data_IF_332790817922
#
_entry.id   IF_332790817922
#
_cell.length_a   1.000
_cell.length_b   1.000
_cell.length_c   1.000
_cell.angle_alpha   90.00
_cell.angle_beta   90.00
_cell.angle_gamma   90.00
#
_symmetry.space_group_name_H-M   'P 1'
#
loop_
_entity.id
_entity.type
_entity.pdbx_description
1 polymer ?
#
# COMPACT_ATOMS: atom_id res chain seq x y z
N UNK A 1 -2.51 8.79 -23.50
CA UNK A 1 -2.09 7.22 -23.54
C UNK A 1 -3.16 6.26 -23.81
N UNK A 2 -4.61 6.56 -24.73
CA UNK A 2 -5.81 6.11 -25.21
C UNK A 2 -5.93 5.62 -26.33
N UNK A 3 -5.12 5.05 -26.92
CA UNK A 3 -4.99 4.10 -28.09
C UNK A 3 -4.23 2.80 -28.29
N UNK A 4 -3.77 2.84 -27.04
CA UNK A 4 -2.51 1.43 -27.38
C UNK A 4 -3.15 -0.03 -27.61
N UNK A 5 -4.58 -0.07 -26.75
CA UNK A 5 -5.50 -1.26 -26.57
C UNK A 5 -6.20 -1.71 -27.82
N UNK A 6 -6.81 -0.37 -28.15
CA UNK A 6 -7.80 -1.06 -29.58
C UNK A 6 -6.96 -1.23 -30.65
N UNK A 7 -5.84 -0.72 -30.82
CA UNK A 7 -5.21 -1.13 -32.04
C UNK A 7 -4.71 -2.99 -32.40
N UNK A 8 -4.65 -3.18 -31.04
CA UNK A 8 -4.21 -5.10 -31.63
C UNK A 8 -5.68 -6.21 -31.75
N UNK A 9 -6.87 -5.21 -31.58
CA UNK A 9 -7.78 -5.87 -31.69
C UNK A 9 -8.29 -6.16 -33.07
N UNK A 10 -7.78 -5.83 -34.38
CA UNK A 10 -8.46 -5.96 -35.43
C UNK A 10 -7.47 -6.62 -36.47
N UNK A 11 -6.44 -7.71 -36.00
CA UNK A 11 -5.82 -8.47 -37.15
C UNK A 11 -5.75 -9.74 -36.87
N UNK A 12 -7.03 -10.12 -36.21
CA UNK A 12 -7.00 -11.97 -35.40
C UNK A 12 -8.29 -12.37 -35.86
N UNK A 13 -9.08 -12.14 -36.62
CA UNK A 13 -10.85 -12.07 -36.97
C UNK A 13 -10.93 -13.00 -38.52
N UNK A 14 -9.56 -14.05 -39.11
CA UNK A 14 -9.88 -14.51 -40.22
C UNK A 14 -9.35 -15.69 -40.13
N UNK A 15 -10.03 -17.05 -39.62
CA UNK A 15 -9.51 -18.43 -40.50
C UNK A 15 -10.20 -19.48 -39.90
N UNK A 16 -11.10 -20.08 -40.48
CA UNK A 16 -12.12 -21.30 -39.88
C UNK A 16 -12.05 -22.14 -39.29
N UNK A 17 -12.99 -22.65 -38.55
CA UNK A 17 -13.42 -24.30 -38.62
C UNK A 17 -12.50 -25.37 -38.31
N UNK A 18 -12.39 -26.55 -38.31
CA UNK A 18 -13.04 -27.40 -37.50
C UNK A 18 -12.80 -28.73 -37.07
N UNK A 19 -13.21 -29.35 -36.51
CA UNK A 19 -13.23 -30.83 -35.85
C UNK A 19 -12.88 -31.62 -34.42
N UNK A 20 -13.80 -32.48 -34.40
CA UNK A 20 -14.51 -33.23 -33.83
C UNK A 20 -13.34 -33.83 -32.17
N UNK A 21 -14.60 -33.66 -31.13
CA UNK A 21 -15.21 -34.60 -30.21
C UNK A 21 -14.29 -35.75 -29.43
N UNK A 22 -12.73 -35.57 -29.55
CA UNK A 22 -12.17 -36.08 -28.60
C UNK A 22 -11.43 -35.52 -27.68
N UNK A 23 -11.32 -34.59 -27.71
CA UNK A 23 -10.37 -33.39 -27.00
C UNK A 23 -10.35 -32.57 -25.62
N UNK A 24 -11.99 -33.27 -25.37
CA UNK A 24 -12.19 -32.50 -24.21
C UNK A 24 -11.59 -33.12 -22.91
N UNK A 25 -10.96 -33.79 -22.71
CA UNK A 25 -10.12 -34.11 -21.14
C UNK A 25 -9.06 -33.32 -21.05
N UNK A 26 -7.85 -33.82 -22.58
CA UNK A 26 -6.89 -33.43 -22.71
C UNK A 26 -6.85 -31.52 -22.25
N UNK A 27 -7.57 -31.07 -23.32
CA UNK A 27 -7.62 -29.47 -23.26
C UNK A 27 -8.51 -28.68 -21.87
N UNK A 28 -9.15 -29.79 -21.06
CA UNK A 28 -9.83 -29.00 -19.73
C UNK A 28 -8.15 -28.60 -18.90
N UNK A 29 -7.76 -29.78 -19.13
CA UNK A 29 -6.09 -30.30 -18.51
C UNK A 29 -4.95 -29.07 -18.72
N UNK A 30 -5.14 -29.07 -20.15
CA UNK A 30 -4.18 -28.23 -20.27
C UNK A 30 -4.55 -26.81 -20.04
N UNK A 31 -5.92 -26.17 -20.47
CA UNK A 31 -6.35 -24.99 -19.83
C UNK A 31 -6.07 -24.75 -18.02
N UNK A 32 -6.61 -25.76 -17.64
CA UNK A 32 -6.68 -25.62 -16.26
C UNK A 32 -4.84 -25.53 -15.78
N UNK A 33 -3.46 -26.37 -16.13
CA UNK A 33 -2.49 -25.91 -15.91
C UNK A 33 -1.71 -24.52 -16.29
N UNK A 34 -2.33 -24.32 -17.53
CA UNK A 34 -2.08 -22.94 -18.06
C UNK A 34 -2.32 -21.76 -17.52
N UNK A 35 -3.60 -22.14 -16.63
CA UNK A 35 -4.07 -20.88 -15.60
C UNK A 35 -3.27 -21.14 -14.64
N UNK A 36 -2.95 -21.92 -14.30
CA UNK A 36 -1.84 -22.17 -12.52
C UNK A 36 -1.13 -21.79 -13.21
N UNK A 37 0.03 -21.73 -13.92
CA UNK A 37 1.13 -21.56 -14.77
C UNK A 37 0.98 -19.63 -14.74
N UNK A 38 -0.02 -19.12 -15.29
CA UNK A 38 0.21 -17.49 -14.93
C UNK A 38 -0.41 -17.22 -13.81
N UNK A 39 -0.79 -18.10 -13.13
CA UNK A 39 -0.72 -17.06 -11.73
C UNK A 39 0.16 -17.35 -11.06
N UNK A 40 1.19 -18.72 -11.29
CA UNK A 40 2.58 -18.73 -10.85
C UNK A 40 3.62 -17.99 -10.72
N UNK A 41 2.99 -17.34 -12.35
CA UNK A 41 4.29 -16.68 -12.45
C UNK A 41 3.89 -15.04 -12.06
N UNK A 42 2.48 -14.58 -12.34
CA UNK A 42 2.38 -14.03 -11.06
C UNK A 42 3.01 -13.59 -10.37
N UNK A 43 2.37 -14.60 -9.51
CA UNK A 43 3.22 -14.60 -7.59
C UNK A 43 4.68 -15.12 -7.67
N UNK A 44 5.05 -15.45 -8.81
CA UNK A 44 6.98 -15.13 -8.72
C UNK A 44 7.88 -13.87 -8.98
N UNK A 45 6.97 -13.00 -10.19
CA UNK A 45 7.44 -11.98 -10.36
C UNK A 45 7.38 -10.38 -9.31
N UNK A 46 6.05 -10.78 -8.35
CA UNK A 46 5.55 -10.30 -7.11
C UNK A 46 6.54 -10.72 -6.01
N UNK A 47 6.79 -12.03 -5.63
CA UNK A 47 8.06 -12.44 -5.27
C UNK A 47 9.64 -11.93 -4.95
N UNK A 48 10.13 -11.99 -6.40
CA UNK A 48 10.87 -11.20 -7.17
C UNK A 48 11.17 -10.10 -6.56
N UNK A 49 9.95 -8.97 -6.38
CA UNK A 49 10.53 -7.43 -6.47
C UNK A 49 10.31 -7.24 -4.74
N UNK A 50 9.77 -8.50 -3.77
CA UNK A 50 9.35 -8.39 -2.27
C UNK A 50 10.99 -8.88 -2.21
N UNK A 51 11.44 -9.73 -3.17
CA UNK A 51 13.29 -10.01 -2.88
C UNK A 51 13.95 -9.14 -2.70
N UNK A 52 13.76 -8.63 -3.90
CA UNK A 52 14.56 -7.48 -4.52
C UNK A 52 14.54 -6.11 -2.75
N UNK A 53 13.68 -5.53 -2.36
CA UNK A 53 12.78 -5.30 -1.31
C UNK A 53 13.44 -5.87 0.34
N UNK A 54 13.57 -6.92 -0.09
CA UNK A 54 14.20 -7.91 1.72
C UNK A 54 16.02 -7.68 1.62
N UNK A 55 16.81 -7.58 0.05
CA UNK A 55 17.98 -7.44 0.11
C UNK A 55 18.51 -5.54 0.46
N UNK A 56 17.27 -5.10 0.33
CA UNK A 56 17.73 -4.16 1.15
C UNK A 56 17.48 -4.05 2.71
N UNK A 57 17.08 -4.61 3.12
CA UNK A 57 16.90 -4.45 5.01
C UNK A 57 18.36 -5.52 5.23
N UNK A 58 19.70 -5.31 5.14
CA UNK A 58 20.75 -5.73 5.18
C UNK A 58 20.72 -5.16 6.99
N UNK A 59 21.47 -5.86 7.94
CA UNK A 59 21.62 -5.24 9.06
C UNK A 59 22.54 -3.87 9.06
N UNK A 60 21.63 -3.02 9.52
CA UNK A 60 22.49 -1.59 9.37
C UNK A 60 21.76 -0.77 8.11
N UNK A 61 20.92 -1.63 7.59
CA UNK A 61 20.08 -0.05 6.45
C UNK A 61 19.03 0.56 7.43
N UNK A 62 18.49 1.33 7.16
CA UNK A 62 17.98 2.56 7.38
C UNK A 62 16.40 1.89 7.14
N UNK A 63 16.23 1.16 7.99
CA UNK A 63 14.70 0.79 8.02
C UNK A 63 13.64 2.20 8.39
N UNK A 64 12.56 2.16 7.31
CA UNK A 64 11.56 3.12 7.33
C UNK A 64 12.11 4.74 7.06
N UNK A 65 13.40 3.94 6.41
CA UNK A 65 14.09 6.00 5.31
C UNK A 65 13.07 5.74 4.20
N UNK A 66 12.84 7.19 3.77
CA UNK A 66 12.67 7.25 3.26
C UNK A 66 12.65 6.41 1.38
N UNK A 67 13.75 6.40 1.51
CA UNK A 67 14.03 5.35 0.29
C UNK A 67 13.47 3.85 0.39
N UNK A 68 13.45 3.41 1.30
CA UNK A 68 12.57 2.48 1.76
C UNK A 68 11.10 1.80 1.50
N UNK A 69 10.56 3.76 2.17
CA UNK A 69 9.46 3.34 2.22
C UNK A 69 8.59 4.14 0.52
N UNK A 70 9.40 4.34 -0.32
CA UNK A 70 8.78 4.78 -1.58
C UNK A 70 9.13 3.03 -2.42
N UNK A 71 10.34 2.43 -2.22
CA UNK A 71 10.28 1.07 -2.37
C UNK A 71 8.77 0.29 -2.72
N UNK A 72 8.08 0.63 -1.27
CA UNK A 72 7.47 -0.09 -0.70
C UNK A 72 6.03 0.37 -1.47
N UNK A 73 6.00 1.32 -1.89
CA UNK A 73 4.71 2.34 -2.75
C UNK A 73 5.24 1.51 -4.58
N UNK A 74 6.32 1.70 -4.68
CA UNK A 74 6.90 0.73 -5.94
C UNK A 74 5.98 -0.53 -5.89
N UNK A 75 6.20 -1.44 -4.88
CA UNK A 75 5.93 -2.68 -4.60
C UNK A 75 4.03 -2.82 -4.97
N UNK A 76 3.13 -1.63 -4.49
CA UNK A 76 1.68 -1.42 -5.85
C UNK A 76 1.31 -0.96 -6.46
N UNK A 77 2.07 -0.43 -7.01
CA UNK A 77 2.43 -0.31 -8.24
C UNK A 77 2.58 -1.21 -9.17
N UNK A 78 3.92 -2.11 -8.46
CA UNK A 78 4.21 -3.32 -9.32
C UNK A 78 3.36 -4.55 -9.56
N UNK A 79 2.39 -4.64 -8.29
CA UNK A 79 1.49 -5.74 -8.47
C UNK A 79 0.43 -5.28 -9.04
N UNK A 80 -0.13 -4.08 -8.91
CA UNK A 80 -1.04 -4.13 -9.72
C UNK A 80 -0.92 -3.80 -11.68
N UNK A 81 0.43 -3.56 -11.73
CA UNK A 81 0.53 -4.00 -13.20
C UNK A 81 1.02 -5.52 -13.65
N UNK A 82 1.72 -6.19 -12.67
CA UNK A 82 1.75 -7.70 -12.60
C UNK A 82 0.09 -8.56 -12.67
N UNK A 83 -0.84 -7.74 -12.07
CA UNK A 83 -2.29 -8.03 -12.23
C UNK A 83 -2.68 -7.72 -13.30
N UNK A 84 -2.32 -6.93 -13.87
CA UNK A 84 -3.42 -6.54 -15.25
C UNK A 84 -2.78 -7.39 -16.57
N UNK A 85 -1.52 -7.78 -15.79
CA UNK A 85 -0.62 -8.80 -17.11
C UNK A 85 -1.35 -9.98 -16.97
N UNK A 86 -1.43 -10.32 -15.38
CA UNK A 86 -1.96 -11.67 -15.66
C UNK A 86 -3.10 -11.81 -16.13
N UNK A 87 -4.28 -10.78 -16.56
CA UNK A 87 -5.58 -10.75 -16.98
C UNK A 87 -5.76 -11.10 -18.14
N UNK A 88 -4.53 -9.65 -19.18
CA UNK A 88 -4.03 -10.51 -20.17
C UNK A 88 -3.56 -11.91 -20.64
N UNK A 89 -2.65 -12.35 -20.12
CA UNK A 89 -2.52 -13.45 -20.20
C UNK A 89 -3.37 -15.31 -19.78
N UNK A 90 -4.32 -14.79 -19.36
CA UNK A 90 -5.48 -15.46 -18.87
C UNK A 90 -6.47 -15.27 -20.24
N UNK A 91 -6.15 -13.92 -20.65
CA UNK A 91 -7.49 -13.38 -21.76
C UNK A 91 -9.19 -13.70 -20.75
N UNK A 92 -8.87 -12.83 -19.89
CA UNK A 92 -10.10 -12.61 -18.40
C UNK A 92 -10.48 -10.98 -18.62
N UNK A 93 -10.76 -10.22 -19.46
CA UNK A 93 -11.14 -8.73 -19.17
C UNK A 93 -11.87 -8.78 -18.08
N UNK A 94 -11.86 -7.34 -17.23
CA UNK A 94 -12.94 -6.92 -16.29
C UNK A 94 -14.33 -6.67 -17.05
N UNK A 95 -14.47 -6.53 -18.08
CA UNK A 95 -15.88 -6.72 -19.15
C UNK A 95 -16.31 -7.59 -18.89
N UNK A 96 -16.17 -9.07 -18.56
CA UNK A 96 -16.38 -10.43 -18.38
C UNK A 96 -16.27 -11.36 -17.19
N UNK A 97 -16.01 -10.51 -15.98
CA UNK A 97 -15.88 -10.46 -14.54
C UNK A 97 -17.42 -10.67 -14.29
N UNK A 98 -17.49 -12.09 -13.27
CA UNK A 98 -18.74 -12.08 -12.54
C UNK A 98 -18.67 -11.69 -11.06
N UNK A 99 -19.82 -12.06 -10.58
CA UNK A 99 -20.35 -11.00 -9.65
C UNK A 99 -19.35 -10.69 -8.27
N UNK A 100 -19.05 -12.28 -8.25
CA UNK A 100 -18.33 -12.60 -7.23
C UNK A 100 -16.75 -11.52 -7.36
N UNK A 101 -16.34 -11.72 -8.08
CA UNK A 101 -15.13 -11.39 -8.94
C UNK A 101 -14.63 -9.89 -8.53
N UNK A 102 -15.94 -9.12 -9.16
CA UNK A 102 -16.22 -7.84 -9.23
C UNK A 102 -16.53 -7.53 -8.01
N UNK A 103 -17.35 -8.19 -7.21
CA UNK A 103 -17.75 -7.59 -5.54
C UNK A 103 -16.00 -7.23 -4.61
N UNK A 104 -15.06 -8.70 -5.04
CA UNK A 104 -13.97 -8.98 -4.35
C UNK A 104 -12.91 -7.46 -4.61
N UNK A 105 -12.86 -6.95 -6.00
CA UNK A 105 -11.89 -6.50 -6.74
C UNK A 105 -12.73 -4.89 -6.15
N UNK A 106 -13.90 -4.67 -5.97
CA UNK A 106 -14.25 -3.74 -5.47
C UNK A 106 -13.93 -3.44 -3.98
N UNK A 107 -14.48 -4.24 -2.97
CA UNK A 107 -14.37 -3.99 -1.58
C UNK A 107 -12.94 -3.91 -1.29
N UNK A 108 -11.76 -4.69 -1.97
CA UNK A 108 -10.30 -4.85 -1.93
C UNK A 108 -9.54 -3.14 -1.89
N UNK A 109 -10.15 -2.60 -3.52
CA UNK A 109 -10.06 -1.47 -3.82
C UNK A 109 -10.63 -0.18 -2.96
N UNK A 110 -11.62 -0.29 -2.57
CA UNK A 110 -12.34 0.85 -1.76
C UNK A 110 -11.79 0.77 -0.34
N UNK A 111 -11.18 -0.33 0.61
CA UNK A 111 -10.40 -0.49 1.69
C UNK A 111 -9.07 0.36 1.14
N UNK A 112 -8.40 0.06 -0.11
CA UNK A 112 -7.17 0.82 -0.18
C UNK A 112 -7.56 2.41 -0.14
N UNK A 113 -8.21 2.85 -0.30
CA UNK A 113 -8.68 4.27 -0.94
C UNK A 113 -8.61 4.34 0.69
N UNK A 114 -9.38 4.10 1.78
CA UNK A 114 -10.02 4.03 2.82
C UNK A 114 -8.53 4.63 3.67
N UNK A 115 -7.55 3.24 3.54
CA UNK A 115 -6.38 3.55 3.84
C UNK A 115 -5.21 4.53 3.30
N UNK A 116 -5.44 4.48 2.08
CA UNK A 116 -4.59 6.16 1.52
C UNK A 116 -5.35 7.48 2.16
N UNK A 117 -6.65 7.18 2.24
CA UNK A 117 -7.16 8.54 3.33
C UNK A 117 -6.48 9.01 4.51
N UNK A 118 -6.28 7.69 5.34
CA UNK A 118 -5.87 7.45 6.70
C UNK A 118 -4.47 7.55 6.66
N UNK A 119 -3.44 7.32 5.66
CA UNK A 119 -2.13 7.85 5.33
C UNK A 119 -2.06 9.42 4.89
N UNK A 120 -2.98 10.03 4.63
CA UNK A 120 -2.98 11.37 4.15
C UNK A 120 -3.48 12.01 5.28
N UNK A 121 -4.35 11.27 5.89
CA UNK A 121 -4.66 12.32 7.67
C UNK A 121 -3.98 12.14 8.56
N UNK A 122 -3.22 11.09 8.63
CA UNK A 122 -1.77 10.78 9.66
C UNK A 122 -0.65 11.60 9.04
N UNK A 123 -0.35 11.66 7.68
CA UNK A 123 0.54 13.09 7.16
C UNK A 123 -0.22 14.62 7.46
N UNK A 124 -1.40 14.54 7.38
CA UNK A 124 -1.74 15.94 7.72
C UNK A 124 -1.54 16.29 9.29
N UNK A 125 -1.43 15.56 10.52
CA UNK A 125 -1.06 15.44 11.98
C UNK A 125 0.41 15.87 11.95
N UNK A 126 1.34 14.70 11.59
CA UNK A 126 2.70 15.60 11.53
C UNK A 126 2.95 16.63 10.81
N UNK A 127 2.57 17.45 9.30
CA UNK A 127 2.19 18.55 9.02
C UNK A 127 1.65 19.46 10.26
N UNK A 128 1.04 19.12 11.32
CA UNK A 128 0.66 19.98 12.34
C UNK A 128 1.26 19.87 13.35
N UNK A 129 1.77 19.36 13.74
CA UNK A 129 3.12 18.99 14.71
C UNK A 129 4.32 19.78 14.19
N UNK A 130 4.30 19.60 13.11
CA UNK A 130 5.87 20.33 12.44
C UNK A 130 5.39 22.10 12.66
N UNK A 131 4.38 22.30 12.00
CA UNK A 131 4.25 23.58 12.21
C UNK A 131 3.94 24.53 13.51
N UNK A 132 3.67 23.34 14.22
CA UNK A 132 3.45 24.06 16.19
C UNK A 132 5.08 24.16 16.55
N UNK A 133 5.75 22.90 15.83
CA UNK A 133 7.62 23.31 16.58
C UNK A 133 8.13 24.72 15.91
N UNK A 134 7.93 25.04 14.68
CA UNK A 134 8.26 25.99 13.83
C UNK A 134 7.76 26.78 14.75
N UNK A 135 6.56 27.11 14.99
CA UNK A 135 6.14 28.23 15.83
C UNK A 135 6.55 28.22 16.87
N UNK A 136 6.95 27.65 17.82
CA UNK A 136 7.72 27.02 19.19
C UNK A 136 8.97 27.90 19.38
N UNK A 137 10.04 27.75 17.88
CA UNK A 137 10.93 28.20 17.51
C UNK A 137 10.94 29.41 17.42
N UNK A 138 10.33 30.23 16.63
CA UNK A 138 9.52 31.59 16.54
C UNK A 138 9.49 32.73 17.90
N UNK A 139 8.64 31.67 18.71
CA UNK A 139 8.86 32.24 20.05
C UNK A 139 9.58 32.12 21.01
N UNK A 140 10.86 31.13 20.86
CA UNK A 140 12.11 30.75 21.86
C UNK A 140 12.93 32.09 22.23
N UNK A 141 13.13 33.29 21.43
CA UNK A 141 14.07 34.31 22.16
C UNK A 141 12.73 35.25 23.07
N UNK A 142 11.82 35.23 21.76
CA UNK A 142 10.54 36.46 22.38
C UNK A 142 9.76 36.25 23.46
N UNK A 143 9.64 34.91 23.80
CA UNK A 143 8.45 34.60 24.85
C UNK A 143 8.87 33.10 25.00
N UNK A 144 9.65 32.82 25.80
CA UNK A 144 10.32 31.35 25.98
C UNK A 144 9.01 30.64 26.62
N UNK A 145 8.30 31.01 28.04
CA UNK A 145 6.99 30.55 27.92
C UNK A 145 5.62 29.88 27.49
N UNK A 146 5.92 31.33 26.23
CA UNK A 146 4.74 30.46 25.14
C UNK A 146 5.15 29.55 24.19
N UNK A 147 6.70 29.53 24.23
CA UNK A 147 7.50 28.23 23.35
C UNK A 147 7.36 27.03 23.59
N UNK A 148 7.14 26.63 24.96
CA UNK A 148 6.85 25.35 25.71
C UNK A 148 5.89 24.95 25.81
N UNK A 149 4.65 25.84 25.01
CA UNK A 149 3.34 25.51 24.75
C UNK A 149 3.12 24.94 23.48
N UNK A 150 4.41 24.84 22.21
CA UNK A 150 4.68 24.67 20.88
C UNK A 150 5.73 23.67 21.06
N UNK A 151 6.58 23.56 21.50
CA UNK A 151 7.79 22.66 21.43
C UNK A 151 7.69 21.55 22.08
N UNK A 152 6.65 20.63 21.90
CA UNK A 152 6.15 19.12 22.29
C UNK A 152 6.53 18.60 21.29
N UNK A 153 7.18 17.18 22.00
CA UNK A 153 7.10 15.69 20.75
C UNK A 153 5.94 15.80 19.84
N UNK A 154 6.18 15.32 18.61
CA UNK A 154 4.54 14.39 17.73
C UNK A 154 4.54 13.49 18.38
N UNK A 155 3.12 13.83 18.69
CA UNK A 155 2.49 12.91 19.20
C UNK A 155 1.81 11.59 18.30
N UNK A 156 1.81 10.22 18.80
CA UNK A 156 1.10 9.15 17.68
C UNK A 156 0.02 9.55 17.31
N UNK A 157 -0.37 9.49 15.56
CA UNK A 157 -1.12 9.89 15.18
C UNK A 157 -2.27 8.39 15.25
N UNK A 158 -3.74 9.69 15.62
CA UNK A 158 -4.77 7.91 15.90
C UNK A 158 -5.29 7.53 14.54
N UNK A 159 -4.74 6.66 14.32
CA UNK A 159 -5.39 5.48 13.86
C UNK A 159 -7.11 5.27 13.74
N UNK A 160 -8.10 5.26 13.39
CA UNK A 160 -9.50 5.03 13.21
C UNK A 160 -9.91 3.38 12.44
N UNK A 161 -9.93 2.08 13.52
CA UNK A 161 -10.07 1.46 13.02
C UNK A 161 -11.54 0.86 12.42
N UNK A 162 -12.29 2.13 12.64
CA UNK A 162 -13.94 1.50 12.23
C UNK A 162 -14.15 0.88 10.45
N UNK A 163 -13.09 1.50 9.52
CA UNK A 163 -13.05 0.98 8.20
C UNK A 163 -13.13 -0.10 7.69
N UNK A 164 -13.88 -0.90 6.67
CA UNK A 164 -13.59 -2.19 6.20
C UNK A 164 -14.64 -3.10 6.92
N UNK A 165 -15.02 -2.83 8.66
CA UNK A 165 -16.16 -4.00 8.81
C UNK A 165 -17.07 -5.06 8.60
N UNK A 166 -17.72 -3.64 7.73
CA UNK A 166 -18.72 -5.06 6.86
C UNK A 166 -17.88 -5.45 5.32
N UNK A 167 -16.85 -5.31 5.23
CA UNK A 167 -15.91 -5.81 4.34
C UNK A 167 -15.41 -7.27 4.97
N UNK A 168 -15.40 -7.23 5.86
CA UNK A 168 -14.77 -8.50 6.52
C UNK A 168 -15.50 -9.39 6.45
N UNK A 169 -16.69 -9.37 6.91
CA UNK A 169 -18.31 -10.77 7.10
C UNK A 169 -17.86 -11.05 5.91
N UNK A 170 -17.66 -10.73 4.96
CA UNK A 170 -18.27 -10.85 3.49
C UNK A 170 -17.28 -12.33 3.08
N UNK A 171 -15.99 -12.08 3.32
CA UNK A 171 -14.98 -13.31 2.73
C UNK A 171 -15.20 -14.64 3.23
N UNK A 172 -15.91 -15.12 4.46
CA UNK A 172 -15.64 -16.55 5.00
C UNK A 172 -16.99 -17.43 4.57
N UNK A 173 -17.93 -16.88 3.65
CA UNK A 173 -18.63 -17.57 2.77
C UNK A 173 -17.86 -18.30 1.87
N UNK A 174 -17.71 -19.80 2.02
CA UNK A 174 -16.79 -20.51 1.33
C UNK A 174 -17.62 -20.70 -0.60
N UNK A 175 -16.90 -19.65 -1.17
CA UNK A 175 -17.48 -19.41 -2.86
C UNK A 175 -16.31 -20.59 -3.34
N UNK A 176 -16.70 -21.27 -3.92
CA UNK A 176 -16.31 -21.45 -5.26
C UNK A 176 -16.01 -21.30 -6.57
N UNK A 177 -14.59 -20.80 -6.61
CA UNK A 177 -14.45 -20.49 -8.17
C UNK A 177 -14.13 -21.34 -8.78
N UNK A 178 -14.13 -21.14 -10.10
CA UNK A 178 -13.42 -22.46 -11.12
C UNK A 178 -12.82 -21.47 -12.75
N UNK A 179 -11.88 -21.96 -13.16
CA UNK A 179 -11.12 -21.55 -14.05
C UNK A 179 -10.71 -20.64 -13.74
N UNK A 180 -11.07 -19.54 -14.87
CA UNK A 180 -10.23 -17.81 -15.34
C UNK A 180 -10.79 -17.62 -13.76
N UNK A 181 -11.14 -17.70 -12.92
CA UNK A 181 -12.63 -16.96 -11.84
C UNK A 181 -11.56 -17.10 -10.70
N UNK A 182 -11.46 -18.27 -10.89
CA UNK A 182 -10.47 -18.71 -9.43
C UNK A 182 -8.94 -18.16 -9.91
N UNK A 183 -8.23 -17.88 -11.34
CA UNK A 183 -7.31 -17.05 -10.83
C UNK A 183 -7.22 -16.07 -10.52
N UNK A 184 -8.37 -15.01 -11.30
CA UNK A 184 -8.64 -13.27 -10.41
C UNK A 184 -8.67 -13.60 -8.69
N UNK A 185 -9.82 -14.17 -8.68
CA UNK A 185 -10.04 -14.39 -7.56
C UNK A 185 -8.62 -14.30 -6.01
N UNK A 186 -7.56 -15.33 -6.81
CA UNK A 186 -6.60 -15.58 -5.68
C UNK A 186 -5.91 -14.35 -6.32
N UNK A 187 -5.59 -14.07 -7.57
CA UNK A 187 -4.78 -12.81 -7.40
C UNK A 187 -4.80 -11.61 -6.86
N UNK A 188 -6.30 -11.10 -6.50
CA UNK A 188 -6.91 -10.36 -5.42
C UNK A 188 -6.93 -10.29 -4.30
N UNK A 189 -6.69 -11.90 -3.89
CA UNK A 189 -6.18 -12.42 -2.58
C UNK A 189 -5.02 -11.89 -2.20
N UNK A 190 -3.95 -12.19 -2.99
CA UNK A 190 -2.64 -11.69 -2.96
C UNK A 190 -1.77 -10.15 -2.55
N UNK A 191 -3.20 -9.61 -3.84
CA UNK A 191 -3.40 -8.10 -4.06
C UNK A 191 -3.44 -7.48 -2.78
N UNK A 192 -4.35 -7.99 -1.85
CA UNK A 192 -5.00 -7.28 -0.71
C UNK A 192 -4.19 -7.36 0.12
N UNK A 193 -3.45 -8.69 0.46
CA UNK A 193 -1.91 -8.95 1.91
C UNK A 193 -1.31 -8.07 1.26
N UNK A 194 -0.77 -7.53 0.12
CA UNK A 194 0.40 -6.90 -0.11
C UNK A 194 0.24 -5.57 0.18
N UNK A 195 -1.30 -4.94 -0.18
CA UNK A 195 -1.36 -3.43 0.00
C UNK A 195 -1.69 -3.36 1.39
N UNK A 196 -2.43 -4.10 2.38
CA UNK A 196 -2.84 -4.06 3.75
C UNK A 196 -1.48 -4.18 4.49
N UNK A 197 -0.69 -4.86 3.56
CA UNK A 197 1.16 -4.93 4.55
C UNK A 197 1.80 -3.65 4.29
N UNK A 198 1.42 -3.19 2.98
CA UNK A 198 2.33 -1.50 2.56
C UNK A 198 1.49 -0.56 3.80
N UNK A 199 0.54 -0.35 3.10
CA UNK A 199 -0.15 0.16 4.28
C UNK A 199 -0.46 0.14 6.16
N UNK A 200 -0.09 -0.89 5.96
CA UNK A 200 0.19 -1.43 7.26
C UNK A 200 1.89 -0.87 8.08
N UNK A 201 2.66 -0.87 7.09
CA UNK A 201 4.00 0.17 7.53
C UNK A 201 3.95 1.41 7.11
N UNK A 202 3.50 1.86 6.59
CA UNK A 202 3.61 3.29 6.29
C UNK A 202 2.53 3.86 7.46
N UNK A 203 1.44 3.44 7.68
CA UNK A 203 0.71 4.07 8.99
C UNK A 203 1.20 3.30 10.48
N UNK A 204 1.99 2.50 10.84
CA UNK A 204 2.76 2.33 11.92
C UNK A 204 4.07 3.35 12.01
N UNK A 205 4.79 3.37 10.54
CA UNK A 205 5.73 4.75 10.52
C UNK A 205 5.42 6.01 11.18
N UNK A 206 3.61 6.36 10.53
CA UNK A 206 3.32 7.65 10.96
C UNK A 206 2.66 7.93 11.72
N UNK A 207 1.94 7.13 12.27
CA UNK A 207 0.89 6.99 13.87
C UNK A 207 2.14 6.84 14.67
N UNK A 208 3.46 6.08 15.05
CA UNK A 208 4.19 5.47 16.03
C UNK A 208 3.70 4.58 16.43
N UNK A 209 2.73 3.48 16.01
CA UNK A 209 1.87 2.90 16.49
C UNK A 209 1.41 1.41 15.92
N UNK A 210 1.54 0.20 16.79
CA UNK A 210 2.10 -0.60 16.14
C UNK A 210 0.46 -1.23 15.82
N UNK A 211 -0.87 -0.24 16.24
CA UNK A 211 -2.18 -0.98 16.20
C UNK A 211 -2.91 -1.02 14.89
N UNK A 212 -2.40 -0.15 13.88
CA UNK A 212 -2.69 -0.11 12.40
C UNK A 212 -2.25 -1.62 11.48
N UNK A 213 -0.78 -1.38 12.01
CA UNK A 213 -0.25 -2.75 11.39
C UNK A 213 -0.76 -4.02 11.73
N UNK A 214 -1.18 -4.24 13.37
CA UNK A 214 -1.69 -5.56 14.13
C UNK A 214 -3.49 -5.76 13.24
N UNK A 215 -4.13 -4.60 12.92
CA UNK A 215 -5.74 -4.86 12.42
C UNK A 215 -5.47 -4.81 10.93
N UNK A 216 -4.80 -4.60 10.17
CA UNK A 216 -4.60 -4.45 8.39
C UNK A 216 -3.89 -5.89 8.83
N UNK A 217 -2.91 -6.65 9.51
CA UNK A 217 -2.60 -8.01 9.05
C UNK A 217 -3.82 -9.11 10.00
N UNK A 218 -4.57 -8.53 10.95
CA UNK A 218 -6.04 -9.29 10.87
C UNK A 218 -6.98 -9.01 9.54
N UNK A 219 -7.34 -7.82 9.40
CA UNK A 219 -8.30 -7.64 8.03
C UNK A 219 -7.51 -8.30 7.02
N UNK A 220 -6.53 -8.84 6.54
CA UNK A 220 -5.49 -9.62 5.78
C UNK A 220 -5.91 -11.32 6.03
N UNK A 221 -6.42 -11.37 7.06
CA UNK A 221 -6.82 -13.07 7.58
C UNK A 221 -5.50 -13.62 7.91
N UNK A 222 -4.05 -12.82 8.08
CA UNK A 222 -2.67 -12.72 7.86
C UNK A 222 -2.25 -12.99 6.97
N UNK A 223 -0.40 -13.19 6.58
CA UNK A 223 0.00 -13.37 5.70
C UNK A 223 0.22 -14.36 5.12
N UNK A 224 -0.17 -15.52 5.53
CA UNK A 224 0.15 -16.74 5.76
C UNK A 224 -0.31 -17.55 4.11
N UNK A 225 1.21 -17.95 3.36
CA UNK A 225 0.80 -18.37 2.04
C UNK A 225 1.15 -17.21 0.96
N UNK A 226 1.38 -16.13 1.54
CA UNK A 226 1.70 -14.43 0.51
C UNK A 226 3.00 -14.65 0.32
N UNK A 227 3.27 -13.49 -0.50
CA UNK A 227 4.78 -13.49 -1.02
C UNK A 227 5.84 -12.38 0.01
N UNK A 228 4.60 -11.59 0.73
CA UNK A 228 5.02 -11.11 2.21
C UNK A 228 6.05 -11.63 3.31
N UNK A 229 5.40 -12.89 3.29
CA UNK A 229 5.33 -13.34 4.88
C UNK A 229 7.06 -13.57 5.14
N UNK A 230 7.85 -13.88 4.15
CA UNK A 230 9.53 -13.84 4.68
C UNK A 230 9.48 -12.17 5.05
N UNK A 231 9.35 -11.18 5.02
CA UNK A 231 9.35 -10.16 5.13
C UNK A 231 8.86 -9.27 6.54
N UNK A 232 7.32 -9.98 6.51
CA UNK A 232 6.31 -9.57 7.53
C UNK A 232 7.23 -10.25 9.12
N UNK A 233 7.77 -11.14 9.12
CA UNK A 233 8.06 -11.72 10.19
C UNK A 233 9.62 -11.01 10.73
N UNK A 234 10.34 -10.49 9.52
CA UNK A 234 11.41 -9.44 10.09
C UNK A 234 11.25 -8.04 10.41
N UNK A 235 9.74 -7.54 9.96
CA UNK A 235 9.55 -6.29 10.10
C UNK A 235 8.73 -6.68 11.43
N UNK A 236 7.93 -7.38 11.63
CA UNK A 236 7.48 -7.54 13.15
C UNK A 236 8.39 -7.87 14.12
N UNK A 237 9.74 -7.96 14.31
CA UNK A 237 10.38 -8.18 14.89
C UNK A 237 11.37 -6.49 15.14
N UNK A 238 11.64 -5.91 14.27
CA UNK A 238 11.92 -4.51 14.05
C UNK A 238 10.93 -3.69 14.68
N UNK A 239 9.57 -3.79 14.29
CA UNK A 239 8.45 -2.91 15.15
C UNK A 239 8.80 -2.79 16.44
N UNK A 240 8.78 -3.77 16.93
CA UNK A 240 8.78 -3.84 18.61
C UNK A 240 10.63 -2.96 18.96
N UNK A 241 11.51 -3.26 18.03
CA UNK A 241 12.53 -2.78 18.63
C UNK A 241 12.54 -0.79 18.43
N UNK A 242 11.44 -0.44 17.59
CA UNK A 242 11.48 0.70 16.53
C UNK A 242 10.34 1.29 16.93
N UNK A 243 9.30 1.50 17.62
CA UNK A 243 8.23 2.32 17.93
C UNK A 243 7.58 3.28 16.77
N UNK A 244 8.43 3.98 15.90
CA UNK A 244 8.21 5.16 15.28
C UNK A 244 9.69 5.31 13.93
N UNK A 245 8.74 5.93 13.13
CA UNK A 245 9.78 6.28 12.16
C UNK A 245 11.25 7.31 12.60
N UNK A 246 12.34 7.20 12.15
CA UNK A 246 13.72 7.56 12.76
C UNK A 246 13.54 9.14 12.52
N UNK A 247 13.16 9.61 11.35
CA UNK A 247 13.20 10.96 11.19
C UNK A 247 12.26 11.69 12.39
N UNK A 248 10.92 11.02 13.05
CA UNK A 248 10.19 11.38 14.06
C UNK A 248 10.96 11.13 15.48
N UNK A 249 11.53 10.16 15.60
CA UNK A 249 12.11 10.08 17.00
C UNK A 249 13.42 11.16 16.84
N UNK A 250 14.24 11.07 15.96
CA UNK A 250 15.68 12.53 16.31
C UNK A 250 14.80 13.52 15.98
N UNK A 251 13.81 13.80 15.95
CA UNK A 251 13.15 15.05 16.03
C UNK A 251 12.94 15.04 17.70
N UNK A 252 11.98 13.96 17.42
CA UNK A 252 11.52 14.32 19.21
C UNK A 252 12.54 14.75 20.46
N UNK A 253 13.84 13.86 19.83
CA UNK A 253 14.71 14.12 21.16
C UNK A 253 15.71 15.16 20.54
N UNK A 254 16.08 15.93 19.65
CA UNK A 254 16.05 16.81 19.99
C UNK A 254 15.14 17.74 20.32
N UNK A 255 14.00 17.78 20.62
CA UNK A 255 12.91 19.04 21.15
C UNK A 255 13.48 18.59 22.64
N UNK A 256 13.02 17.44 23.05
CA UNK A 256 13.35 16.77 24.70
C UNK A 256 14.67 17.84 24.87
N UNK A 257 16.20 17.78 24.46
CA UNK A 257 16.75 17.99 24.31
C UNK A 257 17.19 19.80 24.35
N UNK A 258 16.03 20.51 23.64
CA UNK A 258 15.83 21.69 23.64
C UNK A 258 15.18 22.29 25.17
N UNK A 259 14.18 21.87 25.43
CA UNK A 259 13.46 22.10 26.44
C UNK A 259 14.41 21.68 27.97
N UNK A 260 15.54 21.06 27.96
CA UNK A 260 16.41 21.15 29.26
C UNK A 260 18.14 21.71 28.30
N UNK A 261 18.20 22.19 27.20
CA UNK A 261 19.18 22.62 27.01
C UNK A 261 19.93 24.37 27.86
N UNK A 262 20.93 24.76 28.60
CA UNK A 262 21.43 26.01 28.90
C UNK A 262 20.89 26.67 27.69
N UNK A 263 21.22 28.11 27.97
CA UNK A 263 21.18 29.73 27.10
C UNK A 263 22.16 29.40 26.01
N UNK A 264 23.22 28.84 26.96
CA UNK A 264 24.51 28.98 25.76
C UNK A 264 24.79 28.13 24.76
N UNK A 265 24.08 26.76 24.87
CA UNK A 265 23.68 25.49 23.84
C UNK A 265 22.51 25.36 23.27
N UNK A 266 21.28 26.24 23.63
CA UNK A 266 20.05 26.63 23.05
C UNK A 266 19.57 26.37 21.76
N UNK A 267 20.28 28.18 21.38
CA UNK A 267 20.58 28.33 19.70
C UNK A 267 21.49 27.46 18.82
N UNK A 268 22.02 26.65 19.00
CA UNK A 268 22.43 25.09 18.13
C UNK A 268 21.31 24.24 18.19
N UNK A 269 20.94 23.75 19.23
CA UNK A 269 19.70 23.14 19.07
C UNK A 269 18.94 23.15 18.62
N UNK A 270 18.41 24.49 18.60
CA UNK A 270 17.26 25.09 17.72
C UNK A 270 17.62 25.23 16.10
N UNK A 271 18.95 25.24 16.22
CA UNK A 271 19.67 25.15 14.44
C UNK A 271 19.39 23.59 14.49
N UNK A 272 19.84 22.82 14.79
CA UNK A 272 19.49 21.21 14.96
C UNK A 272 18.25 21.13 14.20
N UNK A 273 17.39 21.52 15.29
CA UNK A 273 15.59 21.40 15.20
C UNK A 273 15.04 22.09 13.78
N UNK A 274 15.19 22.97 13.68
CA UNK A 274 15.00 23.77 11.85
C UNK A 274 15.52 22.63 11.03
N UNK A 275 16.82 21.92 11.03
CA UNK A 275 17.09 21.16 10.07
C UNK A 275 16.54 20.04 10.02
N UNK A 276 16.07 19.48 11.11
CA UNK A 276 15.67 17.97 11.32
C UNK A 276 13.62 18.56 10.66
N UNK A 277 13.34 19.61 11.28
CA UNK A 277 12.28 19.92 10.46
C UNK A 277 11.76 20.04 9.11
N UNK A 278 13.24 20.42 8.57
CA UNK A 278 12.93 20.48 7.06
C UNK A 278 12.89 19.24 6.73
N UNK A 279 14.11 18.44 7.20
CA UNK A 279 13.55 17.17 6.36
C UNK A 279 12.77 16.25 6.76
N UNK A 280 11.97 16.53 7.52
CA UNK A 280 10.39 15.84 7.88
C UNK A 280 9.63 16.18 6.55
N UNK A 281 9.90 17.45 6.29
CA UNK A 281 9.10 18.09 5.65
C UNK A 281 9.01 17.53 4.18
N UNK A 282 10.01 17.70 3.79
CA UNK A 282 10.18 17.26 2.22
C UNK A 282 10.32 15.38 2.50
N UNK A 283 10.09 14.70 3.36
CA UNK A 283 9.65 13.44 3.67
C UNK A 283 8.16 13.70 3.50
N UNK A 284 7.59 14.04 4.09
CA UNK A 284 6.42 15.14 4.19
C UNK A 284 5.62 14.55 2.90
N UNK A 285 5.99 15.46 2.02
CA UNK A 285 5.54 15.79 0.60
C UNK A 285 5.75 14.74 -0.44
N UNK A 286 6.86 14.23 -0.31
CA UNK A 286 6.87 12.82 -1.16
C UNK A 286 5.85 11.66 -0.70
N UNK A 287 6.14 11.47 0.33
CA UNK A 287 5.13 10.10 0.86
C UNK A 287 3.78 10.94 0.28
N UNK A 288 3.28 12.57 0.31
CA UNK A 288 2.01 12.50 -0.03
C UNK A 288 1.66 12.22 -1.34
N UNK A 289 2.53 13.07 -2.11
CA UNK A 289 2.50 12.62 -3.38
C UNK A 289 2.49 11.07 -4.22
N UNK A 290 3.12 10.34 -3.65
CA UNK A 290 3.19 8.92 -4.07
C UNK A 290 1.51 8.56 -3.55
N UNK A 291 1.10 8.69 -2.38
CA UNK A 291 -0.31 8.81 -2.25
C UNK A 291 -1.40 9.12 -3.22
N UNK A 292 -0.75 10.37 -3.25
CA UNK A 292 -2.36 11.08 -3.87
C UNK A 292 -1.88 10.16 -5.18
N UNK A 293 -0.87 10.05 -5.91
CA UNK A 293 -0.51 9.46 -7.54
C UNK A 293 -1.40 7.82 -7.28
N UNK A 294 -1.18 7.29 -5.88
CA UNK A 294 -1.41 5.92 -5.47
C UNK A 294 -3.56 5.92 -5.74
N UNK A 295 -3.87 6.96 -5.16
CA UNK A 295 -5.07 7.17 -4.59
C UNK A 295 -6.04 7.25 -6.08
N UNK A 296 -5.03 7.80 -6.71
CA UNK A 296 -5.71 8.08 -8.18
C UNK A 296 -5.90 7.14 -9.10
N UNK A 297 -4.92 6.44 -9.24
CA UNK A 297 -4.80 5.02 -10.27
C UNK A 297 -5.54 3.94 -9.55
N UNK A 298 -5.76 4.11 -8.31
CA UNK A 298 -6.83 2.87 -7.70
C UNK A 298 -8.13 3.39 -8.09
N UNK A 299 -8.82 4.88 -7.97
CA UNK A 299 -9.79 5.39 -8.69
C UNK A 299 -10.10 4.71 -10.15
N UNK A 300 -9.11 5.23 -11.35
CA UNK A 300 -9.19 5.18 -11.96
C UNK A 300 -9.78 3.78 -12.75
N UNK A 301 -9.60 3.09 -12.03
CA UNK A 301 -9.32 1.37 -12.16
C UNK A 301 -10.80 0.86 -11.77
N UNK A 302 -11.35 1.18 -10.51
CA UNK A 302 -12.10 1.20 -9.85
C UNK A 302 -13.70 1.79 -10.61
N UNK A 303 -13.36 3.12 -11.03
CA UNK A 303 -14.67 4.04 -12.48
C UNK A 303 -14.47 3.09 -13.67
N UNK A 304 -13.26 2.51 -13.88
CA UNK A 304 -13.30 2.00 -15.60
C UNK A 304 -14.03 0.59 -15.31
N UNK A 305 -13.97 -0.39 -14.23
CA UNK A 305 -14.72 -1.17 -13.66
C UNK A 305 -16.22 -1.17 -13.85
N UNK A 306 -16.33 0.06 -12.61
CA UNK A 306 -17.78 0.70 -12.99
C UNK A 306 -18.78 0.61 -14.17
N UNK A 307 -17.96 1.67 -14.95
CA UNK A 307 -18.37 1.87 -16.47
C UNK A 307 -18.80 0.55 -17.32
N UNK A 308 -17.39 -0.06 -17.20
CA UNK A 308 -17.78 -1.90 -18.55
C UNK A 308 -19.17 -2.05 -16.99
N UNK A 309 -19.32 -2.26 -16.22
CA UNK A 309 -20.69 -2.67 -15.53
C UNK A 309 -21.92 -2.39 -16.21
N UNK A 310 -22.09 -0.92 -16.34
CA UNK A 310 -22.71 0.10 -16.92
C UNK A 310 -22.97 -0.43 -18.30
N UNK A 311 -22.07 -0.21 -18.87
CA UNK A 311 -22.26 -1.29 -20.38
C UNK A 311 -23.15 -2.34 -20.15
N UNK A 312 -22.32 -3.00 -19.62
CA UNK A 312 -23.11 -4.73 -19.66
C UNK A 312 -24.66 -4.46 -19.47
N UNK A 313 -25.15 -3.62 -18.39
CA UNK A 313 -26.50 -3.42 -18.36
C UNK A 313 -27.25 -3.09 -19.63
N UNK A 314 -26.90 -2.21 -21.15
CA UNK A 314 -27.53 -1.59 -21.47
C UNK A 314 -27.64 -2.46 -22.79
N UNK A 315 -26.58 -3.51 -22.92
CA UNK A 315 -26.69 -4.24 -23.87
C UNK A 315 -27.81 -5.68 -23.70
#
# INVERSE_FOLDING_TARGET
MVQKFAKLYTKLDNHHHHRHTQTNHDQFHHQSEALSASLQAFRSQVSKFIGQLALDLKPGSELLSLSWIEKCFGLLSFTNKAFAKLLVDIDYPMSIWEVDSVEGYLSYSLCLLELFNSISSSLSHVGQARLSLSHGLTLLENSPSSATRHLKPVQPGCFSTKFGKEFFIQGDKARFFSGKEWVVHEAVKEMKKIGFWVCGILLFSLCSDGKPYMELKKMAAGFDGSSVLPLDSKISEMMEKFPSLKEVKELNDVVAHLLVASDEVKHDVAKELITKLQVLEKLSDVIKAEVDDLFSKVMAQRTELVDCLRLRKQS
#
